data_IF_681125493527
#
_entry.id   IF_681125493527
#
_cell.length_a   1.000
_cell.length_b   1.000
_cell.length_c   1.000
_cell.angle_alpha   90.00
_cell.angle_beta   90.00
_cell.angle_gamma   90.00
#
_symmetry.space_group_name_H-M   'P 1'
#
loop_
_entity.id
_entity.type
_entity.pdbx_description
1 polymer ?
#
# COMPACT_ATOMS: atom_id res chain seq x y z
N UNK A 1 -27.16 6.99 -18.57
CA UNK A 1 -26.75 7.02 -17.04
C UNK A 1 -25.56 6.30 -16.96
N UNK A 2 -24.68 7.56 -17.08
CA UNK A 2 -22.60 6.91 -16.88
C UNK A 2 -23.06 6.88 -15.36
N UNK A 3 -22.67 5.62 -14.86
CA UNK A 3 -22.31 4.98 -13.59
C UNK A 3 -21.39 6.28 -13.07
N UNK A 4 -21.81 6.64 -11.88
CA UNK A 4 -20.52 7.59 -11.69
C UNK A 4 -19.46 6.94 -10.91
N UNK A 5 -18.46 7.01 -11.67
CA UNK A 5 -16.83 7.13 -11.22
C UNK A 5 -16.76 7.45 -9.60
N UNK A 6 -16.48 5.82 -9.30
CA UNK A 6 -15.96 5.62 -7.86
C UNK A 6 -14.55 6.08 -7.93
N UNK A 7 -14.05 7.39 -7.64
CA UNK A 7 -12.90 8.18 -7.72
C UNK A 7 -12.45 7.27 -6.63
N UNK A 8 -11.24 6.88 -7.07
CA UNK A 8 -9.99 6.30 -6.26
C UNK A 8 -10.26 6.72 -4.78
N UNK A 9 -9.63 8.07 -5.16
CA UNK A 9 -9.65 9.44 -3.17
C UNK A 9 -10.76 8.87 -2.48
N UNK A 10 -12.38 8.08 -3.07
CA UNK A 10 -13.44 8.17 -1.97
C UNK A 10 -13.33 6.88 -1.54
N UNK A 11 -12.34 6.11 -1.83
CA UNK A 11 -11.66 4.58 -0.86
C UNK A 11 -11.57 4.92 0.46
N UNK A 12 -12.35 5.53 1.55
CA UNK A 12 -11.78 5.82 2.74
C UNK A 12 -10.63 4.64 3.59
N UNK A 13 -11.04 3.19 3.13
CA UNK A 13 -10.49 2.14 3.58
C UNK A 13 -8.83 2.24 3.00
N UNK A 14 -8.75 2.48 1.81
CA UNK A 14 -7.23 2.55 1.29
C UNK A 14 -6.44 3.49 2.10
N UNK A 15 -7.07 5.04 2.65
CA UNK A 15 -6.29 6.06 2.98
C UNK A 15 -6.42 5.50 4.48
N UNK A 16 -6.97 4.83 5.12
CA UNK A 16 -6.93 4.08 6.54
C UNK A 16 -5.69 2.72 6.46
N UNK A 17 -5.67 2.80 5.93
CA UNK A 17 -4.65 1.51 5.64
C UNK A 17 -3.50 1.89 5.10
N UNK A 18 -3.19 2.78 4.27
CA UNK A 18 -2.35 3.48 4.18
C UNK A 18 -1.63 4.41 5.34
N UNK A 19 -2.52 5.04 5.82
CA UNK A 19 -2.00 5.98 7.01
C UNK A 19 -1.45 4.95 8.41
N UNK A 20 -2.15 3.86 8.49
CA UNK A 20 -1.79 3.30 9.91
C UNK A 20 -0.50 2.01 9.10
N UNK A 21 0.33 1.91 7.87
CA UNK A 21 1.06 1.33 7.25
C UNK A 21 2.36 2.59 7.97
N UNK A 22 2.09 4.16 7.07
CA UNK A 22 2.99 4.83 7.34
C UNK A 22 2.88 5.32 9.47
N UNK A 23 2.25 5.23 9.91
CA UNK A 23 2.23 5.56 11.63
C UNK A 23 3.02 3.89 11.94
N UNK A 24 3.31 2.75 11.61
CA UNK A 24 3.84 2.01 11.80
C UNK A 24 5.39 1.68 11.05
N UNK A 25 5.51 2.90 10.06
CA UNK A 25 6.95 2.85 9.58
C UNK A 25 7.77 3.63 10.56
N UNK A 26 7.28 4.56 11.64
CA UNK A 26 8.00 5.32 12.72
C UNK A 26 7.91 4.40 13.58
N UNK A 27 9.05 4.29 14.39
CA UNK A 27 9.55 3.03 15.56
C UNK A 27 8.95 4.79 17.03
N UNK A 28 8.02 4.88 16.97
CA UNK A 28 7.52 5.95 18.34
C UNK A 28 6.70 5.48 19.15
N UNK A 29 6.13 4.19 18.87
CA UNK A 29 6.13 2.81 20.22
C UNK A 29 7.31 2.60 20.66
N UNK A 30 8.39 2.44 20.39
CA UNK A 30 9.35 1.89 20.81
C UNK A 30 10.07 2.80 22.29
N UNK A 31 10.94 2.71 22.84
CA UNK A 31 11.67 3.52 24.26
C UNK A 31 12.70 4.30 23.29
N UNK A 32 13.13 5.46 23.58
CA UNK A 32 14.73 5.70 22.70
C UNK A 32 15.17 5.07 23.26
N UNK A 33 16.31 4.57 22.26
CA UNK A 33 17.68 3.69 22.41
C UNK A 33 16.84 1.92 22.29
N UNK A 34 16.07 1.31 22.50
CA UNK A 34 15.63 0.03 22.09
C UNK A 34 16.20 -0.23 20.65
N UNK A 35 17.40 -0.75 20.75
CA UNK A 35 18.25 -1.16 19.52
C UNK A 35 18.14 -2.98 19.72
N UNK A 36 17.68 -3.74 20.71
CA UNK A 36 18.23 -4.86 20.88
C UNK A 36 16.74 -5.74 20.61
N UNK A 37 16.61 -6.59 20.25
CA UNK A 37 17.83 -7.66 19.64
C UNK A 37 18.04 -6.82 18.21
N UNK A 38 19.53 -7.28 18.11
CA UNK A 38 19.78 -7.13 16.32
C UNK A 38 19.68 -8.53 15.92
N UNK A 39 19.14 -8.44 14.99
CA UNK A 39 19.07 -9.38 13.69
C UNK A 39 19.45 -9.40 12.32
N UNK A 40 20.53 -10.00 12.28
CA UNK A 40 21.35 -9.91 10.80
C UNK A 40 22.10 -8.74 10.79
N UNK A 41 22.42 -7.79 12.05
CA UNK A 41 22.85 -6.41 11.55
C UNK A 41 22.18 -5.16 11.54
N UNK A 42 20.47 -5.97 11.81
CA UNK A 42 19.57 -4.78 12.00
C UNK A 42 19.06 -4.51 13.23
N UNK A 43 18.58 -3.54 13.75
CA UNK A 43 17.96 -3.73 14.86
C UNK A 43 16.33 -5.22 14.66
N UNK A 44 15.71 -5.00 15.56
CA UNK A 44 14.26 -5.68 15.01
C UNK A 44 13.26 -4.85 14.19
N UNK A 45 13.15 -3.51 14.74
CA UNK A 45 12.60 -2.31 14.23
C UNK A 45 12.96 -2.09 12.57
N UNK A 46 13.88 -2.79 12.56
CA UNK A 46 14.58 -2.17 10.71
C UNK A 46 13.70 -3.25 10.05
N UNK A 47 13.42 -4.84 10.89
CA UNK A 47 13.14 -5.95 9.71
C UNK A 47 11.48 -5.04 9.55
N UNK A 48 10.85 -4.23 10.66
CA UNK A 48 9.51 -4.05 10.88
C UNK A 48 9.09 -2.86 9.36
N UNK A 49 9.84 -1.79 9.44
CA UNK A 49 10.31 -1.42 8.59
C UNK A 49 10.19 -1.52 7.22
N UNK A 50 10.99 -2.24 6.85
CA UNK A 50 11.59 -3.41 5.82
C UNK A 50 9.84 -4.00 5.18
N UNK A 51 9.65 -4.79 6.18
CA UNK A 51 8.06 -5.42 5.25
C UNK A 51 6.86 -4.18 5.07
N UNK A 52 6.69 -3.25 6.49
CA UNK A 52 6.07 -2.16 5.89
C UNK A 52 6.32 -1.62 4.94
N UNK A 53 7.64 -0.94 4.57
CA UNK A 53 7.89 -0.90 2.87
C UNK A 53 7.11 -1.59 1.81
N UNK A 54 7.54 -2.77 1.66
CA UNK A 54 6.78 -3.38 0.97
C UNK A 54 5.30 -3.81 1.14
N UNK A 55 4.68 -3.73 2.31
CA UNK A 55 3.12 -3.54 2.49
C UNK A 55 2.58 -2.12 1.89
N UNK A 56 3.28 -1.40 2.10
CA UNK A 56 3.03 0.08 1.37
C UNK A 56 2.97 0.41 -0.01
N UNK A 57 4.23 -0.82 -0.44
CA UNK A 57 4.33 -0.81 -2.25
C UNK A 57 2.90 -1.70 -2.77
N UNK A 58 2.87 -2.77 -1.95
CA UNK A 58 2.13 -3.45 -2.72
C UNK A 58 0.17 -2.67 -2.53
N UNK A 59 0.04 -1.71 -1.76
CA UNK A 59 -0.90 -1.41 -1.21
C UNK A 59 -0.91 -0.13 -2.41
N UNK A 60 -0.16 0.54 -2.52
CA UNK A 60 -0.28 1.74 -4.02
C UNK A 60 -0.84 1.02 -5.46
N UNK A 61 0.65 -0.18 -5.22
CA UNK A 61 0.14 -1.10 -6.92
C UNK A 61 -1.42 -1.41 -6.57
N UNK A 62 -2.14 -1.85 -5.52
CA UNK A 62 -3.51 -3.05 -5.35
C UNK A 62 -4.13 -1.47 -5.94
N UNK A 63 -3.78 -0.28 -5.07
CA UNK A 63 -4.53 1.03 -5.34
C UNK A 63 -4.62 1.59 -6.97
N UNK A 64 -3.67 1.17 -7.85
CA UNK A 64 -3.27 1.48 -9.12
C UNK A 64 -4.24 0.28 -9.82
N UNK A 65 -3.83 -0.98 -9.66
CA UNK A 65 -4.38 -1.84 -10.72
C UNK A 65 -6.42 -2.10 -10.55
N UNK A 66 -6.62 -2.03 -9.16
CA UNK A 66 -7.79 -2.05 -8.53
C UNK A 66 -8.90 -0.53 -8.74
N UNK A 67 -8.53 0.08 -8.29
CA UNK A 67 -9.28 1.16 -8.25
C UNK A 67 -8.95 2.53 -8.97
N UNK A 68 -7.73 2.55 -9.66
CA UNK A 68 -7.64 3.18 -10.80
C UNK A 68 -7.78 2.61 -12.27
N UNK A 69 -8.54 1.44 -12.23
CA UNK A 69 -8.91 0.76 -13.38
C UNK A 69 -9.70 1.63 -14.19
N UNK A 70 -9.59 2.31 -14.98
CA UNK A 70 -10.33 3.81 -15.85
C UNK A 70 -11.10 2.81 -16.62
N UNK A 71 -12.35 2.65 -16.46
CA UNK A 71 -13.22 2.00 -17.21
C UNK A 71 -12.87 2.56 -18.60
N UNK A 72 -11.93 1.20 -19.37
CA UNK A 72 -11.37 1.76 -21.07
C UNK A 72 -10.08 0.72 -21.61
N UNK A 73 -9.92 -0.12 -20.63
CA UNK A 73 -8.86 -1.26 -21.15
C UNK A 73 -9.47 -2.58 -21.20
N UNK A 74 -11.31 -2.17 -21.16
CA UNK A 74 -12.03 -3.35 -22.07
C UNK A 74 -12.18 -3.42 -23.67
N UNK A 75 -11.52 -2.61 -24.26
CA UNK A 75 -11.54 -2.76 -25.68
C UNK A 75 -10.98 -3.56 -26.74
N UNK A 76 -11.18 -4.83 -26.56
CA UNK A 76 -11.53 -5.33 -27.66
C UNK A 76 -10.03 -6.11 -28.33
N UNK A 77 -9.84 -7.27 -27.67
CA UNK A 77 -8.81 -7.61 -28.93
C UNK A 77 -9.64 -9.50 -28.40
N UNK A 78 -10.82 -9.13 -29.13
CA UNK A 78 -11.16 -10.69 -30.19
C UNK A 78 -10.82 -10.46 -30.82
N UNK A 79 -9.63 -11.53 -31.41
CA UNK A 79 -9.43 -11.64 -32.81
C UNK A 79 -10.24 -11.12 -33.54
N UNK A 80 -9.95 -10.88 -34.44
CA UNK A 80 -10.38 -10.91 -36.21
C UNK A 80 -9.50 -11.85 -36.40
N UNK A 81 -10.35 -13.26 -36.50
CA UNK A 81 -9.67 -14.62 -37.83
C UNK A 81 -10.86 -15.48 -37.53
#
# INVERSE_FOLDING_TARGET
>A
MLKLKKEPIKNVKLWIVLGVLFLLSVPWYLPVGSYKPIIFGLPYWGWIIILDSIAISATITYAFLFLWKVEGEDTNTKGDE
#
